data_IF_624861717435
#
_entry.id   IF_624861717435
#
_cell.length_a   1.000
_cell.length_b   1.000
_cell.length_c   1.000
_cell.angle_alpha   90.00
_cell.angle_beta   90.00
_cell.angle_gamma   90.00
#
_symmetry.space_group_name_H-M   'P 1'
#
loop_
_entity.id
_entity.type
_entity.pdbx_description
1 polymer ?
#
# COMPACT_ATOMS: atom_id res chain seq x y z
N UNK A 1 62.62 12.73 -38.65
CA UNK A 1 63.16 12.08 -37.81
C UNK A 1 62.53 12.05 -36.05
N UNK A 2 62.16 10.64 -36.48
CA UNK A 2 60.92 9.99 -35.12
C UNK A 2 61.92 10.15 -33.96
N UNK A 3 61.25 10.61 -32.48
CA UNK A 3 61.26 10.18 -31.62
C UNK A 3 60.62 10.26 -30.48
N UNK A 4 60.67 10.14 -29.44
CA UNK A 4 59.94 10.11 -27.86
C UNK A 4 58.39 10.00 -28.14
N UNK A 5 57.55 9.18 -28.31
CA UNK A 5 55.96 8.64 -27.78
C UNK A 5 56.45 7.08 -27.01
N UNK A 6 56.39 7.11 -25.73
CA UNK A 6 56.66 5.93 -25.33
C UNK A 6 56.63 6.07 -23.58
N UNK A 7 56.45 6.78 -23.28
CA UNK A 7 56.50 6.86 -21.58
C UNK A 7 55.53 7.41 -20.71
N UNK A 8 54.43 6.57 -20.65
CA UNK A 8 53.19 7.02 -20.39
C UNK A 8 52.19 6.30 -19.88
N UNK A 9 52.52 4.95 -19.54
CA UNK A 9 51.50 4.05 -19.97
C UNK A 9 51.47 2.46 -19.46
N UNK A 10 52.14 2.85 -18.01
CA UNK A 10 52.59 2.21 -16.65
C UNK A 10 52.36 2.04 -15.31
N UNK A 11 51.72 3.96 -15.13
CA UNK A 11 51.55 3.91 -13.26
C UNK A 11 50.02 4.51 -12.88
N UNK A 12 49.03 3.84 -14.12
CA UNK A 12 47.88 4.17 -13.83
C UNK A 12 46.65 2.87 -13.15
N UNK A 13 47.70 1.59 -13.36
CA UNK A 13 46.81 0.49 -13.08
C UNK A 13 47.64 0.23 -11.91
N UNK A 14 48.38 0.32 -11.07
CA UNK A 14 48.76 -0.37 -9.99
C UNK A 14 48.13 0.35 -8.38
N UNK A 15 47.64 1.77 -8.71
CA UNK A 15 47.18 2.34 -7.58
C UNK A 15 45.72 2.40 -7.24
N UNK A 16 45.13 1.69 -8.11
CA UNK A 16 43.58 0.75 -8.11
C UNK A 16 43.43 -0.07 -8.24
N UNK A 17 44.33 -1.24 -8.07
CA UNK A 17 44.44 -2.48 -7.60
C UNK A 17 44.13 -2.40 -6.14
N UNK A 18 45.26 -1.58 -5.62
CA UNK A 18 45.56 -1.82 -3.99
C UNK A 18 44.78 -1.46 -3.08
N UNK A 19 43.82 -0.62 -3.14
CA UNK A 19 42.83 -0.13 -2.40
C UNK A 19 41.39 -1.03 -2.06
N UNK A 20 41.00 -1.98 -3.34
CA UNK A 20 40.26 -3.08 -3.62
C UNK A 20 40.88 -4.56 -3.11
N UNK A 21 41.93 -4.48 -3.29
CA UNK A 21 42.40 -5.79 -2.60
C UNK A 21 43.01 -6.22 -0.82
N UNK A 22 42.94 -5.09 -0.24
CA UNK A 22 42.87 -4.71 1.10
C UNK A 22 41.51 -5.15 2.09
N UNK A 23 40.70 -4.86 1.50
CA UNK A 23 39.26 -4.97 1.97
C UNK A 23 38.44 -6.60 1.85
N UNK A 24 39.04 -7.39 1.20
CA UNK A 24 39.01 -8.75 1.26
C UNK A 24 39.87 -9.43 1.71
N UNK A 25 41.10 -9.51 2.56
CA UNK A 25 42.04 -10.54 2.81
C UNK A 25 41.61 -10.06 4.97
N UNK A 26 40.45 -10.03 5.32
CA UNK A 26 40.05 -9.78 6.83
C UNK A 26 38.69 -10.78 6.78
N UNK A 27 39.06 -11.75 6.98
CA UNK A 27 37.06 -12.90 7.14
C UNK A 27 37.34 -14.10 6.37
N UNK A 28 37.24 -14.67 7.39
CA UNK A 28 37.61 -16.19 7.64
C UNK A 28 36.13 -16.96 6.88
N UNK A 29 36.27 -18.44 6.36
CA UNK A 29 35.38 -18.89 5.80
C UNK A 29 34.62 -19.24 6.58
N UNK A 30 33.18 -18.56 6.39
CA UNK A 30 31.46 -19.40 7.01
C UNK A 30 31.13 -19.41 5.07
N UNK A 31 30.08 -20.85 5.06
CA UNK A 31 29.80 -21.25 3.89
C UNK A 31 28.70 -19.57 3.41
N UNK A 32 28.32 -20.15 2.40
CA UNK A 32 27.46 -19.15 2.10
C UNK A 32 25.48 -19.93 2.57
N UNK A 33 25.09 -18.74 3.32
CA UNK A 33 24.48 -18.79 4.58
C UNK A 33 23.22 -18.27 3.52
N UNK A 34 22.48 -18.68 2.67
CA UNK A 34 21.37 -18.60 2.08
C UNK A 34 20.05 -18.69 3.29
N UNK A 35 20.32 -17.31 4.04
CA UNK A 35 19.45 -17.34 5.00
C UNK A 35 19.60 -15.32 5.39
N UNK A 36 19.25 -14.13 4.30
CA UNK A 36 19.08 -13.07 4.99
C UNK A 36 17.58 -12.52 3.71
N UNK A 37 17.10 -13.73 3.92
CA UNK A 37 15.38 -13.20 4.18
C UNK A 37 14.92 -13.35 5.38
N UNK A 38 15.23 -12.96 6.25
CA UNK A 38 14.56 -13.25 7.65
C UNK A 38 13.77 -11.57 7.55
N UNK A 39 12.72 -11.85 7.22
CA UNK A 39 10.99 -11.47 7.56
C UNK A 39 11.47 -9.71 7.96
N UNK A 40 11.14 -8.51 6.98
CA UNK A 40 10.50 -7.66 7.35
C UNK A 40 9.46 -7.72 8.48
N UNK A 41 9.46 -7.82 9.61
CA UNK A 41 8.83 -7.98 10.69
C UNK A 41 7.44 -6.64 10.26
N UNK A 42 6.55 -6.60 9.76
CA UNK A 42 5.73 -5.19 9.46
C UNK A 42 5.54 -4.91 10.97
N UNK A 43 6.54 -3.87 11.29
CA UNK A 43 6.53 -3.18 12.78
C UNK A 43 4.93 -2.24 11.98
N UNK A 44 4.23 -1.90 13.19
CA UNK A 44 2.72 -1.48 12.80
C UNK A 44 3.44 0.12 12.79
N UNK A 45 3.21 0.84 11.37
CA UNK A 45 3.57 1.72 10.74
C UNK A 45 4.87 1.24 9.81
N UNK A 46 5.51 0.77 9.32
CA UNK A 46 6.33 0.64 8.05
C UNK A 46 5.21 0.89 6.75
N UNK A 47 5.78 1.50 5.93
CA UNK A 47 4.93 1.86 4.92
C UNK A 47 5.70 0.71 3.78
N UNK A 48 5.49 -0.09 4.14
CA UNK A 48 6.77 -1.38 3.09
C UNK A 48 6.18 -2.58 3.01
N UNK A 49 6.23 -3.01 1.25
CA UNK A 49 4.97 -4.24 1.31
C UNK A 49 4.08 -4.68 1.42
N UNK A 50 2.90 -5.54 1.72
CA UNK A 50 1.39 -5.72 1.65
C UNK A 50 0.77 -5.73 2.56
N UNK A 51 0.03 -4.84 3.13
CA UNK A 51 -0.74 -5.21 4.16
C UNK A 51 -2.46 -6.27 4.51
N UNK A 52 -2.40 -6.77 4.45
CA UNK A 52 -4.03 -7.36 4.38
C UNK A 52 -4.71 -7.41 5.60
N UNK A 53 -6.32 -6.81 5.75
CA UNK A 53 -6.44 -6.41 6.70
C UNK A 53 -7.81 -7.06 6.61
N UNK A 54 -8.50 -7.32 8.08
CA UNK A 54 -10.16 -7.89 7.90
C UNK A 54 -10.74 -6.66 8.37
N UNK A 55 -12.11 -6.44 7.89
CA UNK A 55 -12.39 -5.04 8.44
C UNK A 55 -14.16 -6.15 8.51
N UNK A 56 -14.71 -5.36 9.94
CA UNK A 56 -16.21 -5.27 10.12
C UNK A 56 -16.63 -4.26 9.43
N UNK A 57 -17.82 -4.10 8.60
CA UNK A 57 -17.93 -3.38 7.96
C UNK A 57 -19.91 -3.21 8.00
N UNK A 58 -20.14 -1.70 8.54
CA UNK A 58 -21.43 -1.29 8.60
C UNK A 58 -21.95 -0.41 8.02
N UNK A 59 -23.27 -0.22 7.38
CA UNK A 59 -23.65 0.50 6.41
C UNK A 59 -23.96 1.90 7.40
N UNK A 60 -23.58 3.02 7.16
CA UNK A 60 -23.77 4.38 8.25
C UNK A 60 -25.72 4.67 7.61
N UNK A 61 -26.77 4.39 8.64
CA UNK A 61 -27.61 5.41 9.01
C UNK A 61 -27.87 6.19 8.02
N UNK A 62 -26.97 7.07 8.17
CA UNK A 62 -27.48 8.67 7.64
C UNK A 62 -27.31 8.64 6.17
N UNK A 63 -25.79 8.07 5.86
CA UNK A 63 -25.24 7.50 4.12
C UNK A 63 -26.99 6.97 3.42
N UNK A 64 -27.14 5.62 3.96
CA UNK A 64 -28.25 5.14 3.69
C UNK A 64 -29.68 6.10 3.45
N UNK A 65 -29.88 6.93 4.52
CA UNK A 65 -31.21 7.52 3.80
C UNK A 65 -30.66 8.78 2.99
N UNK A 66 -29.54 9.40 3.02
CA UNK A 66 -29.65 10.37 1.63
C UNK A 66 -29.13 9.78 0.27
N UNK A 67 -28.98 8.31 0.56
CA UNK A 67 -28.96 7.48 -1.05
C UNK A 67 -30.27 6.81 -1.13
N UNK A 68 -31.40 6.69 -0.29
CA UNK A 68 -32.97 6.30 -0.19
C UNK A 68 -32.81 4.74 0.17
N UNK A 69 -31.68 4.19 0.53
CA UNK A 69 -31.61 2.52 0.85
C UNK A 69 -32.88 2.72 2.28
N UNK A 70 -33.37 1.78 2.20
CA UNK A 70 -34.55 1.19 3.00
C UNK A 70 -34.20 -0.11 3.93
N UNK A 71 -33.24 -0.23 3.26
CA UNK A 71 -32.99 -1.83 3.92
C UNK A 71 -31.53 -1.70 4.83
N UNK A 72 -31.98 -1.88 6.16
CA UNK A 72 -30.81 -2.34 6.88
C UNK A 72 -29.90 -3.52 6.58
N UNK A 73 -28.60 -3.29 5.67
CA UNK A 73 -27.98 -4.19 5.21
C UNK A 73 -27.70 -4.83 6.63
N UNK A 74 -27.08 -6.03 7.18
CA UNK A 74 -26.24 -6.77 8.02
C UNK A 74 -24.74 -6.44 8.15
N UNK A 75 -24.08 -5.88 9.39
CA UNK A 75 -22.71 -6.29 9.15
C UNK A 75 -21.76 -7.18 8.93
N UNK A 76 -20.77 -6.96 7.81
CA UNK A 76 -20.36 -7.61 6.75
C UNK A 76 -18.72 -7.25 7.29
N UNK A 77 -17.97 -9.16 7.53
CA UNK A 77 -16.71 -9.03 7.84
C UNK A 77 -16.17 -9.11 6.23
N UNK A 78 -15.37 -8.05 5.64
CA UNK A 78 -14.43 -8.00 4.28
C UNK A 78 -13.18 -7.73 4.52
N UNK A 79 -12.39 -8.52 3.45
CA UNK A 79 -10.83 -7.84 3.33
C UNK A 79 -10.49 -6.78 2.53
N UNK A 80 -10.08 -5.73 3.06
CA UNK A 80 -9.05 -5.25 2.59
C UNK A 80 -7.54 -5.49 2.42
N UNK A 81 -7.12 -4.63 1.28
CA UNK A 81 -5.61 -4.78 0.69
C UNK A 81 -5.14 -3.37 0.59
N UNK A 82 -4.13 -3.11 1.42
CA UNK A 82 -3.03 -1.79 1.02
C UNK A 82 -1.83 -2.55 -0.02
N UNK A 83 -1.09 -1.73 -0.79
CA UNK A 83 0.11 -2.28 -1.44
C UNK A 83 0.60 -1.29 -1.17
N UNK A 84 1.48 -1.11 -0.53
CA UNK A 84 2.29 0.05 -0.04
C UNK A 84 3.45 0.05 -1.65
N UNK A 85 4.28 -0.84 -2.11
CA UNK A 85 5.07 -0.85 -3.59
C UNK A 85 4.27 -0.29 -4.72
N UNK A 86 3.25 -0.85 -4.60
CA UNK A 86 1.94 -0.08 -5.94
C UNK A 86 1.67 1.13 -5.57
N UNK A 87 1.91 2.00 -4.26
CA UNK A 87 0.74 2.60 -4.02
C UNK A 87 -0.79 2.49 -4.35
N UNK A 88 -1.34 1.11 -3.97
CA UNK A 88 -2.70 1.13 -3.97
C UNK A 88 -3.54 0.37 -3.57
N UNK A 89 -4.94 0.58 -3.23
CA UNK A 89 -5.80 -0.52 -2.28
C UNK A 89 -6.91 -0.97 -2.92
N UNK A 90 -7.45 -1.99 -2.37
CA UNK A 90 -8.72 -2.26 -2.54
C UNK A 90 -9.66 -3.07 -1.23
N UNK A 91 -11.11 -2.93 -0.80
CA UNK A 91 -11.60 -3.91 -0.31
C UNK A 91 -12.43 -4.51 -0.98
N UNK A 92 -13.10 -5.71 -0.65
CA UNK A 92 -13.88 -6.72 -0.84
C UNK A 92 -15.36 -5.65 -0.44
N UNK A 93 -16.72 -5.88 -1.49
CA UNK A 93 -17.74 -5.56 -0.99
C UNK A 93 -18.78 -5.23 -2.40
N UNK A 94 -20.01 -5.69 -2.00
CA UNK A 94 -21.73 -5.61 -2.74
C UNK A 94 -21.02 -3.81 -3.09
N UNK A 95 -20.77 -3.25 -2.07
CA UNK A 95 -21.09 -1.82 -2.28
C UNK A 95 -19.88 -0.81 -2.92
N UNK A 96 -18.37 -1.87 -2.72
CA UNK A 96 -17.26 -1.25 -3.26
C UNK A 96 -17.95 -1.19 -4.83
N UNK A 97 -17.26 -0.12 -5.28
CA UNK A 97 -17.57 0.35 -6.91
C UNK A 97 -16.84 -0.62 -7.56
N UNK A 98 -15.50 -1.35 -7.33
CA UNK A 98 -15.59 -2.51 -7.96
C UNK A 98 -14.42 -3.28 -7.52
N UNK A 99 -14.48 -4.74 -7.16
CA UNK A 99 -13.62 -5.61 -6.55
C UNK A 99 -12.12 -5.67 -7.17
N UNK A 100 -12.65 -5.40 -8.32
CA UNK A 100 -11.26 -5.74 -9.39
C UNK A 100 -10.39 -4.33 -10.15
N UNK A 101 -11.00 -3.11 -8.93
CA UNK A 101 -10.20 -1.74 -9.15
C UNK A 101 -9.51 -1.43 -7.95
N UNK A 102 -8.14 -1.32 -7.55
CA UNK A 102 -7.44 -1.07 -7.15
C UNK A 102 -7.06 0.56 -7.16
N UNK A 103 -7.53 1.30 -6.10
CA UNK A 103 -7.55 2.77 -6.13
C UNK A 103 -5.80 3.11 -5.54
N UNK A 104 -6.22 4.90 -5.55
CA UNK A 104 -4.52 5.08 -5.49
C UNK A 104 -4.21 5.45 -3.93
N UNK A 105 -3.66 4.73 -3.26
CA UNK A 105 -3.00 5.16 -1.86
C UNK A 105 -2.49 6.28 -2.06
N UNK A 106 -2.81 7.05 -0.28
CA UNK A 106 -1.77 8.46 0.03
C UNK A 106 -1.68 8.15 1.76
N UNK A 107 -0.46 8.22 2.02
CA UNK A 107 -0.35 7.91 3.64
C UNK A 107 -0.83 8.78 3.75
N UNK A 108 -0.91 9.55 4.91
CA UNK A 108 -1.44 11.04 5.27
C UNK A 108 -1.37 10.01 7.41
N UNK A 109 0.25 10.39 7.63
CA UNK A 109 0.05 9.97 8.54
C UNK A 109 0.13 8.73 9.32
N UNK A 110 -1.29 8.10 10.12
CA UNK A 110 -1.68 7.55 11.07
C UNK A 110 -2.53 6.86 9.72
N UNK A 111 -3.10 7.58 9.37
CA UNK A 111 -4.41 7.26 8.13
C UNK A 111 -4.09 6.75 6.83
N UNK A 112 -4.54 5.90 5.91
CA UNK A 112 -4.54 5.66 5.06
C UNK A 112 -5.57 5.48 3.85
N UNK A 113 -5.23 6.69 2.95
CA UNK A 113 -6.61 6.97 1.75
C UNK A 113 -6.29 6.36 0.84
N UNK A 114 -7.71 5.73 0.70
CA UNK A 114 -7.56 5.21 -0.86
C UNK A 114 -8.65 5.92 -2.14
N UNK A 115 -8.29 6.23 -2.74
CA UNK A 115 -9.13 6.84 -3.68
C UNK A 115 -9.47 6.09 -5.06
N UNK A 116 -10.41 6.44 -5.52
CA UNK A 116 -11.07 5.63 -6.59
C UNK A 116 -12.20 6.84 -7.88
N UNK A 117 -11.59 7.27 -8.73
CA UNK A 117 -12.17 7.82 -9.69
C UNK A 117 -13.19 6.71 -10.23
N UNK A 118 -14.77 6.81 -10.50
CA UNK A 118 -15.37 5.92 -10.99
C UNK A 118 -16.73 6.54 -11.24
N UNK A 119 -16.80 6.93 -12.87
CA UNK A 119 -18.37 7.87 -13.17
C UNK A 119 -19.73 6.75 -13.14
N UNK A 120 -19.82 6.47 -12.25
CA UNK A 120 -21.36 5.04 -11.97
C UNK A 120 -22.58 5.48 -11.54
N UNK A 121 -23.83 4.86 -11.96
CA UNK A 121 -25.32 5.65 -11.58
C UNK A 121 -25.37 4.55 -10.53
N UNK A 122 -25.86 4.33 -9.52
CA UNK A 122 -26.28 3.46 -7.96
C UNK A 122 -27.19 4.35 -7.00
N UNK A 123 -28.59 3.90 -6.72
CA UNK A 123 -29.00 3.90 -6.03
C UNK A 123 -29.66 5.40 -6.60
N UNK A 124 -30.44 5.53 -7.96
CA UNK A 124 -30.64 6.73 -8.77
C UNK A 124 -29.73 8.00 -8.63
N UNK A 125 -28.80 7.81 -7.78
CA UNK A 125 -27.56 9.05 -8.33
C UNK A 125 -26.29 8.79 -9.46
N UNK A 126 -25.61 9.73 -9.52
CA UNK A 126 -24.36 9.54 -10.17
C UNK A 126 -23.60 9.97 -9.00
N UNK A 127 -22.93 8.39 -9.29
CA UNK A 127 -21.54 8.71 -8.29
C UNK A 127 -20.05 9.09 -9.53
N UNK A 128 -19.09 9.85 -8.77
CA UNK A 128 -18.31 10.19 -9.31
C UNK A 128 -16.76 9.68 -9.35
N UNK A 129 -17.30 9.21 -7.91
CA UNK A 129 -15.91 8.48 -6.96
C UNK A 129 -16.11 7.64 -5.99
N UNK A 130 -15.20 7.18 -5.00
CA UNK A 130 -15.09 6.45 -4.13
C UNK A 130 -13.75 7.06 -3.37
N UNK A 131 -13.94 6.99 -1.76
CA UNK A 131 -12.76 7.50 -0.99
C UNK A 131 -12.90 6.58 0.14
N UNK A 132 -12.18 5.59 0.46
CA UNK A 132 -12.43 4.79 1.75
C UNK A 132 -10.95 5.28 2.76
N UNK A 133 -10.74 5.62 4.20
CA UNK A 133 -9.76 5.78 4.79
C UNK A 133 -9.70 4.77 6.05
N UNK A 134 -8.32 4.30 6.36
CA UNK A 134 -8.25 3.56 7.50
C UNK A 134 -7.42 4.26 7.93
N UNK A 135 -7.91 4.23 9.40
CA UNK A 135 -6.82 4.89 10.59
C UNK A 135 -6.11 3.38 11.11
N UNK A 136 -4.02 3.74 10.90
CA UNK A 136 -3.88 2.14 11.80
C UNK A 136 -3.35 2.60 13.03
N UNK A 137 -4.10 3.47 13.99
CA UNK A 137 -3.68 3.40 15.14
C UNK A 137 -5.53 2.96 15.82
N UNK A 138 -6.30 3.40 15.15
CA UNK A 138 -7.99 2.77 16.05
C UNK A 138 -8.48 1.92 15.06
N UNK A 139 -8.07 1.35 13.76
CA UNK A 139 -8.14 0.60 13.10
C UNK A 139 -9.70 1.64 12.62
N UNK A 140 -10.18 2.41 12.33
CA UNK A 140 -11.38 2.57 12.09
C UNK A 140 -10.99 3.18 10.11
N UNK A 141 -12.35 2.29 9.76
CA UNK A 141 -12.82 2.29 8.75
C UNK A 141 -13.69 3.33 8.07
N UNK A 142 -13.79 4.22 7.09
CA UNK A 142 -14.83 5.42 7.00
C UNK A 142 -14.78 5.02 5.47
N UNK A 143 -15.88 4.88 4.46
CA UNK A 143 -15.89 4.78 3.26
C UNK A 143 -17.02 5.85 2.70
N UNK A 144 -16.24 7.01 2.24
CA UNK A 144 -16.94 8.52 1.26
C UNK A 144 -17.45 7.79 -0.45
N UNK A 145 -18.69 8.39 -0.65
CA UNK A 145 -19.12 8.74 -1.87
C UNK A 145 -18.96 9.78 -2.14
N UNK A 146 -18.29 10.46 -3.23
CA UNK A 146 -18.06 11.81 -4.01
C UNK A 146 -19.25 11.21 -5.16
N UNK A 147 -20.35 12.36 -5.09
CA UNK A 147 -21.00 12.36 -5.62
C UNK A 147 -21.04 13.75 -6.91
N UNK A 148 -22.14 13.36 -8.11
CA UNK A 148 -21.78 14.28 -9.30
C UNK A 148 -22.13 15.67 -8.70
N UNK A 149 -22.83 15.52 -7.95
CA UNK A 149 -23.21 16.98 -7.52
C UNK A 149 -22.49 18.19 -6.44
N UNK A 150 -21.46 17.39 -6.70
CA UNK A 150 -20.28 17.73 -5.49
C UNK A 150 -20.70 17.46 -3.91
N UNK A 151 -21.68 16.74 -3.60
CA UNK A 151 -21.83 16.48 -2.39
C UNK A 151 -20.78 15.31 -2.12
N UNK A 152 -20.73 14.99 -0.37
CA UNK A 152 -19.80 13.82 -0.21
C UNK A 152 -20.88 13.08 0.75
N UNK A 153 -21.03 11.92 0.94
CA UNK A 153 -21.73 11.21 1.53
C UNK A 153 -21.07 9.81 1.84
N UNK A 154 -20.82 9.70 3.21
CA UNK A 154 -20.19 8.43 4.17
C UNK A 154 -21.08 7.67 4.07
N UNK A 155 -20.61 6.24 3.68
CA UNK A 155 -21.95 5.33 3.34
C UNK A 155 -21.73 3.90 4.60
N UNK A 156 -20.35 3.70 4.54
CA UNK A 156 -19.83 2.82 5.37
C UNK A 156 -18.54 3.41 6.43
N UNK A 157 -19.27 2.43 7.43
CA UNK A 157 -18.24 2.77 9.09
C UNK A 157 -17.88 1.33 9.01
N UNK A 158 -16.50 1.40 10.18
CA UNK A 158 -16.20 0.27 10.44
C UNK A 158 -14.90 -0.01 11.38
N UNK A 159 -14.68 -0.74 11.46
CA UNK A 159 -13.42 -1.33 12.47
C UNK A 159 -12.33 -2.28 11.40
N UNK A 160 -11.00 -2.41 11.41
CA UNK A 160 -10.74 -3.15 10.30
C UNK A 160 -9.31 -3.76 11.40
N UNK A 161 -8.44 -4.88 11.48
CA UNK A 161 -7.29 -5.49 12.21
C UNK A 161 -6.80 -5.40 11.02
N UNK A 162 -5.14 -5.51 11.37
CA UNK A 162 -4.10 -6.39 10.05
C UNK A 162 -4.28 -7.71 10.37
N UNK A 163 -3.95 -8.49 9.70
CA UNK A 163 -3.78 -9.78 9.79
C UNK A 163 -2.10 -9.93 9.30
N UNK A 164 -1.63 -10.67 10.16
CA UNK A 164 -0.57 -11.12 10.50
C UNK A 164 -0.56 -12.35 10.00
N UNK A 165 -0.18 -12.80 8.68
CA UNK A 165 0.44 -14.35 8.32
C UNK A 165 1.48 -15.05 9.27
N UNK A 166 0.83 -16.13 10.01
CA UNK A 166 2.12 -16.75 10.03
C UNK A 166 3.26 -17.37 8.77
N UNK A 167 4.71 -17.47 9.47
CA UNK A 167 5.21 -18.10 8.19
C UNK A 167 4.81 -19.05 8.35
N UNK A 168 4.50 -19.92 7.33
CA UNK A 168 4.28 -21.66 6.78
C UNK A 168 5.06 -21.58 5.72
#
# INVERSE_FOLDING_TARGET
>A
MLKFIAIGASVGALVMGGVWGLVHVMGEPGGPSADSQMTTTLTPGANKGVMDLICELELDLNGQLKLGITDKEPSRITMAQIDFEKNSGWYQGKIAISESRSGTLQVMGTRLKVIRPAMFQRFGVMIAGEEFVIDRKTGRFVQTLNLSDGQTVNLITGTCAQVTKPPF
#
